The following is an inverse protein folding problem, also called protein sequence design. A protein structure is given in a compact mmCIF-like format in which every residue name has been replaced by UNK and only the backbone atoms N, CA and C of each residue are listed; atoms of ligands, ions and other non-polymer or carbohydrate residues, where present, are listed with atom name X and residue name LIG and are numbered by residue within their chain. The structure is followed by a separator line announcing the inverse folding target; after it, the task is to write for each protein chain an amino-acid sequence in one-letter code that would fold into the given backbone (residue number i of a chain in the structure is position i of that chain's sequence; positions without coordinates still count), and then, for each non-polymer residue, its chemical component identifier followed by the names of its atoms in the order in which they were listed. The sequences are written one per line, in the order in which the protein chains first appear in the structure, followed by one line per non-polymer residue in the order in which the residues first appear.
data_IF_590619589177
#
_entry.id   IF_590619589177
#
_cell.length_a   1.000
_cell.length_b   1.000
_cell.length_c   1.000
_cell.angle_alpha   90.00
_cell.angle_beta   90.00
_cell.angle_gamma   90.00
#
_symmetry.space_group_name_H-M   'P 1'
#
loop_
_entity.id
_entity.type
_entity.pdbx_description
1 polymer ?
#
# COMPACT_ATOMS: atom_id res chain seq x y z
N UNK A 1 -0.97 -7.76 16.09
CA UNK A 1 -2.50 -7.80 15.99
C UNK A 1 -2.50 -7.38 13.89
N UNK A 2 -3.12 -7.96 13.52
CA UNK A 2 -3.61 -7.62 12.46
C UNK A 2 -4.33 -6.40 12.17
N UNK A 3 -3.35 -5.09 11.57
CA UNK A 3 -4.23 -3.84 11.86
C UNK A 3 -4.89 -3.63 10.24
N UNK A 4 -6.00 -4.53 9.69
CA UNK A 4 -5.87 -4.39 8.54
C UNK A 4 -7.85 -3.63 8.46
N UNK A 5 -8.20 -3.09 7.84
CA UNK A 5 -9.25 -2.02 7.86
C UNK A 5 -10.09 -2.80 7.02
N UNK A 6 -10.28 -3.89 5.86
CA UNK A 6 -10.80 -4.75 4.74
C UNK A 6 -10.68 -4.07 3.63
N UNK A 7 -9.71 -2.81 3.96
CA UNK A 7 -9.18 -2.53 2.03
C UNK A 7 -8.00 -3.70 1.54
N UNK A 8 -8.61 -3.86 -0.16
CA UNK A 8 -7.91 -4.82 -0.87
C UNK A 8 -7.04 -3.49 -2.10
N UNK A 9 -6.20 -4.00 -2.59
CA UNK A 9 -5.73 -3.57 -3.97
C UNK A 9 -5.61 -5.05 -4.64
N UNK A 10 -6.58 -4.63 -5.49
CA UNK A 10 -7.32 -5.55 -7.00
C UNK A 10 -6.70 -4.95 -8.25
N UNK A 11 -5.85 -6.32 -8.24
CA UNK A 11 -4.77 -5.92 -9.62
C UNK A 11 -5.06 -7.29 -10.80
N UNK A 12 -6.14 -6.76 -12.04
CA UNK A 12 -5.83 -7.61 -12.70
C UNK A 12 -4.93 -7.63 -13.24
N UNK A 13 -4.49 -9.22 -13.89
CA UNK A 13 -3.38 -9.74 -14.65
C UNK A 13 -3.75 -9.00 -16.25
N UNK A 14 -4.26 -8.81 -16.90
CA UNK A 14 -4.82 -7.82 -17.93
C UNK A 14 -4.19 -6.37 -17.84
N UNK A 15 -3.58 -5.90 -16.54
CA UNK A 15 -3.19 -4.38 -15.87
C UNK A 15 -3.81 -3.49 -15.25
N UNK A 16 -5.04 -3.77 -15.09
CA UNK A 16 -5.44 -2.81 -14.19
C UNK A 16 -5.47 -2.95 -12.91
N UNK A 17 -5.21 -1.70 -11.85
CA UNK A 17 -5.14 -1.70 -10.54
C UNK A 17 -6.63 -1.01 -9.92
N UNK A 18 -7.21 -1.83 -9.06
CA UNK A 18 -8.35 -0.74 -8.30
C UNK A 18 -8.00 -1.01 -6.67
N UNK A 19 -8.56 0.10 -6.23
CA UNK A 19 -8.86 -0.31 -4.43
C UNK A 19 -10.14 -0.34 -4.49
N UNK A 20 -10.43 -1.59 -3.79
CA UNK A 20 -11.71 -1.91 -3.01
C UNK A 20 -11.59 -1.70 -1.71
N UNK A 21 -12.93 -0.96 -1.37
CA UNK A 21 -13.25 -0.62 0.20
C UNK A 21 -14.15 -1.87 0.36
N UNK A 22 -13.46 -2.02 2.12
CA UNK A 22 -14.25 -3.13 2.76
C UNK A 22 -15.74 -2.85 2.54
N UNK A 23 -16.61 -3.72 1.98
CA UNK A 23 -18.07 -4.33 2.32
C UNK A 23 -18.05 -3.49 0.52
N UNK A 24 -17.22 -2.84 -0.62
CA UNK A 24 -17.79 -2.84 -1.81
C UNK A 24 -17.66 -4.34 -2.82
N UNK A 25 -17.96 -4.17 -3.76
CA UNK A 25 -17.57 -5.43 -5.01
C UNK A 25 -17.31 -4.71 -6.17
N UNK A 26 -16.30 -5.26 -6.59
CA UNK A 26 -15.79 -4.94 -8.25
C UNK A 26 -16.54 -5.95 -8.99
N UNK A 27 -17.66 -5.01 -10.22
CA UNK A 27 -18.66 -5.92 -11.28
C UNK A 27 -17.25 -6.54 -11.88
N UNK A 28 -18.02 -8.08 -12.14
CA UNK A 28 -17.02 -8.13 -13.43
C UNK A 28 -18.18 -9.36 -14.46
N UNK A 29 -17.40 -8.63 -15.70
CA UNK A 29 -18.24 -9.58 -16.28
C UNK A 29 -17.29 -10.26 -17.91
N UNK A 30 -17.39 -11.82 -17.53
CA UNK A 30 -16.69 -12.21 -18.74
C UNK A 30 -17.62 -13.22 -19.81
N UNK A 31 -17.24 -13.45 -20.92
CA UNK A 31 -17.94 -13.80 -21.90
C UNK A 31 -18.10 -15.35 -21.60
N UNK A 32 -19.11 -16.27 -22.67
CA UNK A 32 -18.40 -18.02 -22.70
C UNK A 32 -17.10 -17.91 -23.01
N UNK A 33 -16.63 -18.67 -22.52
CA UNK A 33 -15.19 -19.60 -22.47
C UNK A 33 -13.66 -18.57 -21.89
N UNK A 34 -14.31 -16.78 -21.40
CA UNK A 34 -13.29 -15.93 -20.92
C UNK A 34 -12.76 -16.10 -19.77
N UNK A 35 -11.95 -15.54 -18.77
CA UNK A 35 -11.05 -15.92 -17.36
C UNK A 35 -10.61 -14.55 -17.22
N UNK A 36 -10.27 -13.82 -16.27
CA UNK A 36 -9.54 -13.36 -15.76
C UNK A 36 -8.63 -13.64 -14.70
N UNK A 37 -7.50 -13.34 -14.31
CA UNK A 37 -6.88 -13.91 -12.78
C UNK A 37 -6.50 -12.14 -12.06
N UNK A 38 -6.96 -12.15 -10.60
CA UNK A 38 -6.94 -11.16 -10.23
C UNK A 38 -6.11 -11.72 -8.93
N UNK A 39 -5.00 -10.79 -8.77
CA UNK A 39 -4.39 -10.50 -7.57
C UNK A 39 -4.69 -9.68 -6.27
N UNK A 40 -5.70 -10.55 -5.47
CA UNK A 40 -5.96 -9.08 -4.02
C UNK A 40 -4.64 -9.43 -3.21
N UNK A 41 -4.85 -8.05 -2.74
CA UNK A 41 -3.69 -7.53 -1.40
C UNK A 41 -4.29 -6.79 -0.40
N UNK A 42 -4.27 -7.33 0.69
CA UNK A 42 -4.62 -6.35 2.00
C UNK A 42 -3.90 -5.14 1.81
N UNK A 43 -4.51 -4.04 2.01
CA UNK A 43 -3.77 -2.48 2.03
C UNK A 43 -3.70 -2.39 3.29
N UNK A 44 -2.44 -2.11 3.54
CA UNK A 44 -1.95 -1.47 5.10
C UNK A 44 -1.68 -0.33 5.28
N UNK A 45 -2.46 0.22 6.37
CA UNK A 45 -2.03 1.89 6.39
C UNK A 45 -0.82 2.31 7.43
N UNK A 46 0.10 2.92 6.69
CA UNK A 46 1.91 3.25 7.30
C UNK A 46 2.03 4.26 8.12
N UNK A 47 0.99 5.27 7.49
CA UNK A 47 1.08 6.59 8.48
C UNK A 47 0.05 7.64 7.74
N UNK A 48 -0.22 9.27 7.95
CA UNK A 48 -1.58 9.52 7.55
C UNK A 48 -1.53 9.73 5.98
N UNK A 49 -2.47 9.27 5.67
CA UNK A 49 -2.19 9.16 3.78
C UNK A 49 -1.09 8.55 2.97
N UNK A 50 -0.79 7.15 3.86
CA UNK A 50 0.22 6.42 3.00
C UNK A 50 -0.21 5.18 3.55
N UNK A 51 -0.07 4.69 2.40
CA UNK A 51 -0.89 2.96 2.60
C UNK A 51 -0.38 2.18 1.55
N UNK A 52 -0.22 1.05 1.67
CA UNK A 52 0.76 0.08 0.71
C UNK A 52 0.22 -1.29 0.66
N UNK A 53 -0.19 -2.13 -0.79
CA UNK A 53 -0.41 -3.46 -0.69
C UNK A 53 0.20 -4.07 -1.47
N UNK A 54 1.21 -5.44 -0.88
CA UNK A 54 2.13 -5.57 -2.29
C UNK A 54 1.26 -6.60 -3.10
N UNK A 55 1.68 -6.76 -4.48
CA UNK A 55 0.78 -7.29 -5.39
C UNK A 55 2.20 -8.74 -6.17
N UNK A 56 3.45 -8.67 -5.94
CA UNK A 56 4.41 -9.59 -6.54
C UNK A 56 4.69 -9.33 -7.46
N UNK A 57 5.16 -10.68 -8.26
CA UNK A 57 5.09 -10.81 -10.13
C UNK A 57 3.86 -10.78 -10.71
N UNK A 58 3.79 -9.24 -10.91
CA UNK A 58 2.21 -9.02 -12.44
C UNK A 58 2.31 -9.99 -13.16
N UNK A 59 3.68 -10.61 -13.91
CA UNK A 59 3.30 -11.85 -14.82
C UNK A 59 2.82 -13.13 -14.42
N UNK A 60 2.39 -13.39 -13.09
CA UNK A 60 2.57 -15.13 -12.65
C UNK A 60 1.19 -15.00 -11.98
N UNK A 61 0.48 -16.11 -12.24
CA UNK A 61 -0.91 -16.47 -11.60
C UNK A 61 -0.71 -16.72 -9.93
N UNK A 62 0.54 -16.81 -9.30
CA UNK A 62 0.81 -17.11 -7.77
C UNK A 62 1.43 -15.92 -8.03
N UNK A 63 1.02 -14.55 -7.91
CA UNK A 63 2.06 -13.19 -8.01
C UNK A 63 2.10 -13.20 -6.47
N UNK A 64 1.42 -12.95 -5.76
CA UNK A 64 1.72 -13.20 -4.14
C UNK A 64 2.48 -13.90 -3.84
N UNK A 65 2.80 -15.31 -4.38
CA UNK A 65 3.57 -16.48 -4.02
C UNK A 65 4.91 -16.52 -4.16
N UNK A 66 5.38 -15.33 -4.88
CA UNK A 66 6.61 -14.99 -4.95
C UNK A 66 7.11 -13.99 -4.05
N UNK A 67 6.24 -13.27 -3.19
CA UNK A 67 6.81 -12.41 -2.45
C UNK A 67 7.35 -13.09 -0.72
N UNK A 68 8.99 -13.02 -0.67
CA UNK A 68 9.27 -13.66 0.23
C UNK A 68 9.66 -13.27 1.71
N UNK A 69 9.85 -11.86 1.63
CA UNK A 69 9.89 -10.88 2.75
C UNK A 69 9.03 -9.82 2.31
N UNK A 70 8.67 -8.87 3.52
CA UNK A 70 7.80 -7.37 3.74
C UNK A 70 7.88 -7.01 5.04
N UNK A 71 8.59 -6.20 5.01
CA UNK A 71 9.02 -5.26 6.01
C UNK A 71 8.39 -3.87 5.94
N UNK A 72 8.17 -3.19 6.59
CA UNK A 72 7.66 -1.71 7.05
C UNK A 72 7.99 -0.95 7.42
N UNK A 73 9.23 0.24 7.46
CA UNK A 73 9.59 1.11 8.77
C UNK A 73 8.84 2.20 8.28
N UNK A 74 7.82 3.16 9.91
CA UNK A 74 7.31 4.34 9.51
C UNK A 74 8.16 5.33 10.69
N UNK A 75 8.31 6.13 10.40
CA UNK A 75 8.68 7.43 11.10
C UNK A 75 7.54 7.79 11.85
N UNK A 76 7.45 7.02 12.89
CA UNK A 76 6.33 7.61 14.07
C UNK A 76 6.88 8.76 14.59
N UNK A 77 6.42 10.03 14.17
CA UNK A 77 6.91 11.10 15.45
C UNK A 77 5.71 10.84 16.35
N UNK A 78 6.15 10.59 17.62
CA UNK A 78 6.09 10.66 19.03
C UNK A 78 4.66 11.60 19.33
N UNK A 79 3.67 11.87 18.44
CA UNK A 79 2.59 12.78 18.90
C UNK A 79 1.77 12.36 20.34
N UNK A 80 2.20 11.44 21.12
CA UNK A 80 1.46 11.20 22.45
C UNK A 80 2.07 12.90 23.15
N UNK A 81 1.80 13.49 22.54
CA UNK A 81 1.56 14.98 23.54
C UNK A 81 0.22 15.55 23.58
N UNK A 82 -0.56 15.18 24.24
CA UNK A 82 -1.79 15.93 25.18
C UNK A 82 -2.85 16.22 24.27
N UNK A 83 -4.09 15.34 24.14
CA UNK A 83 -5.52 15.91 23.78
C UNK A 83 -5.48 16.90 24.69
N UNK A 84 -5.12 18.21 24.28
CA UNK A 84 -6.18 19.49 24.54
C UNK A 84 -7.16 20.16 23.76
N UNK A 85 -8.57 19.68 23.95
CA UNK A 85 -9.46 20.05 23.32
C UNK A 85 -10.15 21.24 22.67
N UNK A 86 -9.27 22.07 22.56
CA UNK A 86 -8.71 23.10 22.21
C UNK A 86 -9.32 23.17 20.19
N UNK A 87 -10.37 23.93 20.07
CA UNK A 87 -10.35 23.94 18.57
C UNK A 87 -9.29 24.52 17.94
N UNK A 88 -8.53 25.71 18.44
CA UNK A 88 -7.97 26.67 17.74
C UNK A 88 -6.25 25.79 17.59
N UNK A 89 -5.63 25.00 18.82
CA UNK A 89 -4.31 24.19 18.41
C UNK A 89 -4.66 22.91 17.12
N UNK A 90 -6.03 22.48 16.89
CA UNK A 90 -6.12 21.53 15.87
C UNK A 90 -5.74 22.60 14.59
N UNK A 91 -5.96 23.49 14.77
CA UNK A 91 -5.83 24.43 13.33
C UNK A 91 -4.81 24.88 13.48
N UNK A 92 -3.87 25.34 14.28
CA UNK A 92 -2.45 25.46 14.40
C UNK A 92 -1.89 24.09 13.57
N UNK A 93 -1.99 22.95 14.65
CA UNK A 93 -1.15 21.35 14.05
C UNK A 93 -1.61 21.19 12.52
N UNK A 94 -2.75 21.93 11.89
CA UNK A 94 -2.98 21.43 10.39
C UNK A 94 -1.67 22.70 9.48
N UNK A 95 -1.66 23.76 9.91
CA UNK A 95 -1.13 24.60 9.40
C UNK A 95 0.42 24.32 9.69
N UNK A 96 0.55 23.95 10.53
CA UNK A 96 1.79 23.53 10.19
C UNK A 96 2.54 22.19 9.81
N UNK A 97 1.66 20.97 9.44
CA UNK A 97 2.05 20.42 8.50
C UNK A 97 1.95 21.12 7.76
N UNK A 98 1.48 21.87 6.57
CA UNK A 98 1.20 22.82 5.61
C UNK A 98 2.52 23.84 5.33
N UNK A 99 3.62 23.90 6.24
CA UNK A 99 4.67 24.73 5.90
C UNK A 99 6.37 24.30 6.33
N UNK A 100 6.25 22.83 6.06
CA UNK A 100 7.45 22.44 6.20
C UNK A 100 7.40 21.51 7.20
N UNK A 101 6.51 20.71 7.70
CA UNK A 101 6.64 19.32 9.03
C UNK A 101 6.66 18.53 7.48
N UNK A 102 7.57 17.24 8.25
CA UNK A 102 8.63 15.98 7.77
C UNK A 102 6.80 15.34 7.28
N UNK A 103 6.57 15.04 6.31
CA UNK A 103 5.55 14.56 5.10
C UNK A 103 6.04 12.72 5.59
N UNK A 104 5.11 12.57 6.25
CA UNK A 104 5.11 11.19 6.88
C UNK A 104 5.23 10.17 5.84
N UNK A 105 7.02 9.95 6.08
CA UNK A 105 7.59 8.84 5.64
C UNK A 105 7.60 7.31 6.40
N UNK A 106 7.19 6.62 4.88
CA UNK A 106 7.11 5.53 5.06
C UNK A 106 8.32 4.87 4.54
N UNK A 107 9.34 3.79 4.40
CA UNK A 107 10.02 2.45 3.46
C UNK A 107 9.72 1.49 3.98
N UNK A 108 9.32 0.82 2.39
CA UNK A 108 8.66 -0.41 2.24
C UNK A 108 9.66 -1.19 1.68
N UNK A 109 10.01 -2.55 2.20
CA UNK A 109 11.10 -3.34 1.66
C UNK A 109 10.23 -4.12 1.32
N UNK A 110 10.48 -4.97 0.09
CA UNK A 110 9.79 -6.13 -0.35
C UNK A 110 11.24 -7.29 -1.03
N UNK A 111 11.12 -8.59 -0.78
CA UNK A 111 12.04 -9.15 -1.18
C UNK A 111 10.91 -10.36 -1.93
N UNK A 112 11.41 -10.11 -3.50
CA UNK A 112 10.65 -11.11 -4.15
C UNK A 112 11.62 -12.40 -4.93
N UNK A 113 10.95 -13.68 -5.09
CA UNK A 113 11.43 -14.38 -5.79
C UNK A 113 11.17 -14.57 -7.55
N UNK A 114 11.89 -14.62 -8.35
CA UNK A 114 11.71 -15.02 -9.70
C UNK A 114 12.42 -14.01 -10.69
N UNK A 115 12.08 -14.01 -11.98
CA UNK A 115 11.85 -12.60 -12.80
C UNK A 115 10.84 -12.37 -13.35
N UNK A 116 10.60 -10.99 -14.21
CA UNK A 116 9.87 -9.93 -14.54
C UNK A 116 9.68 -8.64 -14.02
N UNK A 117 8.15 -8.15 -14.49
CA UNK A 117 8.34 -7.09 -13.50
C UNK A 117 7.17 -7.69 -11.94
N UNK A 118 7.59 -6.44 -11.29
CA UNK A 118 6.59 -6.74 -10.22
C UNK A 118 5.83 -5.08 -9.60
N UNK A 119 4.82 -5.57 -8.41
CA UNK A 119 3.55 -4.51 -8.51
C UNK A 119 3.63 -4.34 -7.11
N UNK A 120 3.39 -3.60 -6.68
CA UNK A 120 2.38 -3.01 -5.52
C UNK A 120 1.81 -1.92 -5.73
N UNK A 121 0.59 -1.83 -5.05
CA UNK A 121 -0.95 -0.18 -4.64
C UNK A 121 0.52 0.35 -3.86
N UNK A 122 0.34 1.81 -4.09
CA UNK A 122 0.38 2.89 -3.21
C UNK A 122 -0.56 3.98 -3.23
N UNK A 123 -0.58 4.51 -1.65
CA UNK A 123 -1.76 5.50 -1.98
C UNK A 123 -1.30 7.38 -2.30
N UNK A 124 0.16 7.04 -2.03
CA UNK A 124 0.89 8.13 -2.91
C UNK A 124 2.07 7.72 -3.86
N UNK A 125 2.40 8.32 -4.73
CA UNK A 125 3.35 8.45 -5.30
C UNK A 125 4.59 8.40 -4.75
N UNK A 126 5.47 7.18 -4.72
CA UNK A 126 6.61 7.13 -3.91
C UNK A 126 7.81 8.13 -4.44
N UNK A 127 8.54 8.68 -3.70
CA UNK A 127 9.65 9.73 -3.87
C UNK A 127 11.22 9.33 -4.32
N UNK A 128 11.11 7.79 -3.78
CA UNK A 128 12.27 6.92 -4.39
C UNK A 128 11.79 5.60 -4.78
N UNK A 129 12.11 4.52 -5.89
CA UNK A 129 12.40 3.21 -6.11
C UNK A 129 13.54 2.64 -5.89
N UNK A 130 14.10 2.03 -5.07
CA UNK A 130 15.58 1.12 -4.67
C UNK A 130 15.46 -0.45 -5.72
N UNK A 131 15.98 -1.60 -6.38
CA UNK A 131 15.83 -2.49 -6.71
C UNK A 131 17.64 -3.06 -6.78
N UNK A 132 17.75 -3.78 -5.50
CA UNK A 132 18.51 -4.35 -5.00
C UNK A 132 18.48 -6.25 -5.60
N UNK A 133 20.11 -6.53 -6.53
CA UNK A 133 20.07 -7.77 -6.63
C UNK A 133 20.84 -8.76 -5.76
N UNK A 134 21.03 -8.07 -4.55
CA UNK A 134 22.18 -8.80 -3.73
C UNK A 134 20.73 -9.86 -2.88
N UNK A 135 21.11 -10.96 -3.04
CA UNK A 135 21.01 -12.25 -2.24
C UNK A 135 20.90 -11.49 -0.28
N UNK A 136 19.84 -11.61 0.14
CA UNK A 136 20.04 -11.68 1.66
C UNK A 136 20.03 -12.67 2.19
#
# INVERSE_FOLDING_TARGET
EIDWNGDCAVYSHSGELVHLPKNEALPVTLKIMEHEVYTISPIKNLAAGVSFAPIGLIDMFNAGGAISALEYETQQENMEAELSEDPQTLEMAKMATENGGHLPAATIKMAVRGCGWFGAYSSMKPRKCLVETSPT
#
